data_IF_555686574926
#
_entry.id   IF_555686574926
#
_cell.length_a   1.000
_cell.length_b   1.000
_cell.length_c   1.000
_cell.angle_alpha   90.00
_cell.angle_beta   90.00
_cell.angle_gamma   90.00
#
_symmetry.space_group_name_H-M   'P 1'
#
loop_
_entity.id
_entity.type
_entity.pdbx_description
1 polymer ?
#
# COMPACT_ATOMS: atom_id res chain seq x y z
N UNK A 1 -12.29 -16.60 18.59
CA UNK A 1 -13.90 -16.67 18.22
C UNK A 1 -13.78 -17.39 16.94
N UNK A 2 -13.11 -17.80 15.97
CA UNK A 2 -13.19 -18.13 14.88
C UNK A 2 -14.15 -19.44 14.48
N UNK A 3 -14.00 -20.47 15.90
CA UNK A 3 -14.86 -21.59 15.83
C UNK A 3 -16.05 -21.28 16.07
N UNK A 4 -16.83 -20.78 16.53
CA UNK A 4 -18.05 -20.43 16.30
C UNK A 4 -18.64 -20.06 14.67
N UNK A 5 -17.84 -18.81 14.12
CA UNK A 5 -18.08 -18.81 12.73
C UNK A 5 -18.14 -19.63 11.81
N UNK A 6 -16.98 -20.61 11.95
CA UNK A 6 -17.35 -21.78 11.24
C UNK A 6 -18.43 -23.23 11.59
N UNK A 7 -19.67 -22.50 12.18
CA UNK A 7 -20.95 -23.49 12.80
C UNK A 7 -21.38 -23.19 11.20
N UNK A 8 -22.01 -24.54 10.42
CA UNK A 8 -23.25 -24.46 9.48
C UNK A 8 -24.01 -23.39 9.73
N UNK A 9 -24.26 -22.68 10.49
CA UNK A 9 -25.75 -21.48 10.25
C UNK A 9 -24.65 -19.93 11.35
N UNK A 10 -23.87 -20.35 11.52
CA UNK A 10 -23.12 -18.73 11.38
C UNK A 10 -23.73 -17.69 10.63
N UNK A 11 -24.05 -16.77 11.42
CA UNK A 11 -23.37 -15.33 10.45
C UNK A 11 -22.77 -15.18 9.14
N UNK A 12 -21.82 -15.58 9.53
CA UNK A 12 -20.56 -16.27 8.61
C UNK A 12 -21.08 -16.89 7.38
N UNK A 13 -20.92 -18.07 7.68
CA UNK A 13 -21.75 -18.82 6.66
C UNK A 13 -23.29 -18.39 6.04
N UNK A 14 -23.77 -17.80 6.54
CA UNK A 14 -25.36 -17.18 5.98
C UNK A 14 -24.58 -15.98 4.79
N UNK A 15 -23.56 -15.28 5.27
CA UNK A 15 -22.92 -13.84 4.69
C UNK A 15 -22.48 -14.38 3.15
N UNK A 16 -21.56 -14.99 3.80
CA UNK A 16 -20.65 -15.53 2.76
C UNK A 16 -21.11 -16.94 1.42
N UNK A 17 -22.38 -16.87 2.09
CA UNK A 17 -22.77 -18.62 1.79
C UNK A 17 -22.47 -19.89 1.40
N UNK A 18 -23.16 -20.83 1.02
CA UNK A 18 -22.44 -22.36 0.48
C UNK A 18 -22.50 -21.84 -0.75
N UNK A 19 -21.79 -20.73 -1.51
CA UNK A 19 -21.56 -20.59 -2.70
C UNK A 19 -20.71 -21.30 -3.45
N UNK A 20 -21.22 -22.36 -3.88
CA UNK A 20 -20.60 -23.37 -4.84
C UNK A 20 -19.79 -22.17 -6.40
N UNK A 21 -21.22 -21.59 -6.89
CA UNK A 21 -21.02 -20.37 -7.73
C UNK A 21 -21.63 -18.65 -7.69
N UNK A 22 -20.54 -18.51 -8.42
CA UNK A 22 -20.58 -16.78 -8.61
C UNK A 22 -21.76 -16.43 -8.60
N UNK A 23 -22.37 -15.42 -7.52
CA UNK A 23 -24.13 -14.88 -7.82
C UNK A 23 -23.69 -13.03 -8.12
N UNK A 24 -24.76 -12.77 -8.85
CA UNK A 24 -25.02 -11.65 -8.93
C UNK A 24 -25.11 -10.48 -7.54
N UNK A 25 -26.18 -11.09 -6.96
CA UNK A 25 -26.21 -10.54 -5.52
C UNK A 25 -24.47 -10.65 -4.76
N UNK A 26 -23.73 -11.01 -4.71
CA UNK A 26 -22.61 -10.85 -4.06
C UNK A 26 -21.56 -9.92 -4.79
N UNK A 27 -21.26 -10.21 -6.48
CA UNK A 27 -21.28 -8.98 -7.17
C UNK A 27 -21.85 -8.12 -6.51
N UNK A 28 -22.87 -7.60 -6.66
CA UNK A 28 -23.18 -6.28 -6.20
C UNK A 28 -22.95 -5.84 -4.97
N UNK A 29 -22.95 -6.95 -4.17
CA UNK A 29 -22.41 -6.38 -2.18
C UNK A 29 -21.34 -6.34 -2.28
N UNK A 30 -19.88 -7.09 -3.16
CA UNK A 30 -19.43 -6.29 -2.74
C UNK A 30 -18.29 -5.10 -3.87
N UNK A 31 -19.05 -4.39 -4.77
CA UNK A 31 -19.32 -2.86 -4.75
C UNK A 31 -20.31 -2.07 -4.02
N UNK A 32 -21.47 -2.43 -3.22
CA UNK A 32 -21.67 -1.58 -2.33
C UNK A 32 -21.08 -1.35 -0.99
N UNK A 33 -21.76 0.21 -0.82
CA UNK A 33 -21.04 1.33 0.46
C UNK A 33 -21.40 0.58 1.88
N UNK A 34 -22.57 -0.09 1.54
CA UNK A 34 -22.60 -0.53 3.05
C UNK A 34 -22.75 -2.29 3.19
N UNK A 35 -22.90 -2.92 2.35
CA UNK A 35 -22.52 -4.59 2.19
C UNK A 35 -20.97 -4.64 2.23
N UNK A 36 -20.25 -4.03 1.75
CA UNK A 36 -18.45 -3.96 1.99
C UNK A 36 -18.38 -4.07 3.61
N UNK A 37 -18.88 -3.22 4.20
CA UNK A 37 -18.74 -3.37 6.10
C UNK A 37 -19.03 -4.69 6.36
N UNK A 38 -20.16 -5.56 5.67
CA UNK A 38 -20.74 -6.61 6.79
C UNK A 38 -19.76 -7.71 5.97
N UNK A 39 -19.78 -7.75 4.63
CA UNK A 39 -18.44 -8.31 3.73
C UNK A 39 -16.90 -8.45 4.83
N UNK A 40 -16.16 -7.39 4.62
CA UNK A 40 -15.07 -7.35 5.67
C UNK A 40 -14.99 -7.72 6.92
N UNK A 41 -16.58 -7.76 7.56
CA UNK A 41 -16.68 -8.52 8.83
C UNK A 41 -16.97 -9.97 9.00
N UNK A 42 -17.44 -10.58 8.51
CA UNK A 42 -17.69 -12.09 7.41
C UNK A 42 -16.24 -12.73 7.42
N UNK A 43 -15.38 -12.13 6.16
CA UNK A 43 -14.22 -12.44 5.77
C UNK A 43 -13.10 -12.52 6.93
N UNK A 44 -13.46 -11.60 8.38
CA UNK A 44 -12.65 -11.73 9.48
C UNK A 44 -12.82 -12.73 10.39
N UNK A 45 -13.76 -13.76 10.26
CA UNK A 45 -14.88 -14.26 10.60
C UNK A 45 -14.44 -15.88 10.23
N UNK A 46 -13.98 -15.97 8.92
CA UNK A 46 -14.79 -17.15 8.15
C UNK A 46 -13.23 -18.40 8.09
N UNK A 47 -13.83 -19.64 8.00
CA UNK A 47 -12.74 -20.47 7.76
C UNK A 47 -11.72 -20.36 6.61
N UNK A 48 -10.63 -20.74 6.89
CA UNK A 48 -9.72 -20.80 5.43
C UNK A 48 -10.17 -21.50 3.99
N UNK A 49 -10.85 -22.67 4.19
CA UNK A 49 -11.72 -22.89 3.26
C UNK A 49 -12.73 -21.99 2.42
N UNK A 50 -13.66 -21.40 3.22
CA UNK A 50 -14.74 -20.18 2.93
C UNK A 50 -13.37 -18.77 2.27
N UNK A 51 -12.47 -18.85 2.84
CA UNK A 51 -11.66 -17.93 2.49
C UNK A 51 -10.91 -18.05 0.65
N UNK A 52 -10.03 -19.28 1.22
CA UNK A 52 -9.79 -19.73 -0.31
C UNK A 52 -11.07 -19.54 -1.55
N UNK A 53 -12.47 -20.07 -1.30
CA UNK A 53 -13.57 -19.76 -1.59
C UNK A 53 -13.93 -19.13 -2.67
N UNK A 54 -13.79 -17.63 -1.52
CA UNK A 54 -14.37 -16.40 -1.41
C UNK A 54 -13.13 -15.56 -2.49
N UNK A 55 -11.78 -15.98 -2.69
CA UNK A 55 -11.13 -15.70 -3.30
C UNK A 55 -10.90 -15.56 -4.42
N UNK A 56 -10.63 -16.90 -4.80
CA UNK A 56 -11.00 -17.80 -6.55
C UNK A 56 -12.26 -17.83 -6.62
N UNK A 57 -13.41 -17.27 -6.31
CA UNK A 57 -14.58 -17.06 -6.95
C UNK A 57 -14.97 -15.16 -6.99
N UNK A 58 -14.37 -14.62 -6.48
CA UNK A 58 -14.94 -13.42 -6.69
C UNK A 58 -13.35 -12.66 -6.77
N UNK A 59 -12.23 -12.55 -6.08
CA UNK A 59 -11.22 -11.69 -6.23
C UNK A 59 -10.34 -11.87 -7.38
N UNK A 60 -9.50 -13.51 -7.09
CA UNK A 60 -8.90 -14.04 -8.48
C UNK A 60 -8.93 -13.53 -9.81
N UNK A 61 -7.56 -12.64 -10.25
CA UNK A 61 -7.84 -12.40 -12.02
C UNK A 61 -8.34 -11.08 -11.74
N UNK A 62 -8.66 -10.28 -10.53
CA UNK A 62 -9.65 -8.65 -10.62
C UNK A 62 -9.17 -8.04 -9.39
N UNK A 63 -7.66 -8.51 -8.61
CA UNK A 63 -7.34 -7.94 -7.63
C UNK A 63 -6.93 -6.37 -7.72
N UNK A 64 -6.59 -5.84 -9.09
CA UNK A 64 -6.50 -4.67 -9.38
C UNK A 64 -7.88 -3.60 -9.74
N UNK A 65 -8.82 -4.23 -10.39
CA UNK A 65 -9.98 -3.59 -10.74
C UNK A 65 -10.68 -3.53 -9.49
N UNK A 66 -10.76 -4.79 -8.91
CA UNK A 66 -11.55 -4.41 -7.73
C UNK A 66 -11.15 -3.50 -6.29
N UNK A 67 -9.69 -3.50 -6.38
CA UNK A 67 -8.94 -2.99 -5.50
C UNK A 67 -9.04 -1.12 -5.66
N UNK A 68 -9.37 -1.11 -7.35
CA UNK A 68 -9.60 0.21 -7.62
C UNK A 68 -10.85 1.14 -7.43
N UNK A 69 -11.41 0.04 -7.20
CA UNK A 69 -13.25 0.40 -6.98
C UNK A 69 -13.56 1.35 -5.80
N UNK A 70 -14.22 2.56 -5.51
CA UNK A 70 -14.03 2.91 -4.35
C UNK A 70 -14.60 2.46 -2.68
N UNK A 71 -15.74 1.31 -3.16
CA UNK A 71 -15.99 0.42 -1.99
C UNK A 71 -14.96 -0.96 -2.09
N UNK A 72 -15.20 -1.73 -2.91
CA UNK A 72 -14.62 -3.24 -3.00
C UNK A 72 -13.26 -2.97 -2.94
N UNK A 73 -12.43 -2.20 -3.10
CA UNK A 73 -10.81 -1.63 -2.52
C UNK A 73 -10.85 -2.07 -1.02
N UNK A 74 -12.32 -2.01 0.02
CA UNK A 74 -12.16 -2.26 1.74
C UNK A 74 -12.28 -3.66 1.61
N UNK A 75 -12.78 -4.52 0.64
CA UNK A 75 -13.10 -5.82 0.64
C UNK A 75 -11.71 -5.88 0.34
N UNK A 76 -11.02 -6.13 -1.12
CA UNK A 76 -9.93 -7.04 -1.45
C UNK A 76 -8.71 -6.37 -0.26
N UNK A 77 -8.62 -5.59 0.67
CA UNK A 77 -7.58 -5.22 1.76
C UNK A 77 -7.85 -6.28 2.25
N UNK A 78 -8.76 -6.20 3.02
CA UNK A 78 -9.31 -6.99 3.88
C UNK A 78 -9.18 -8.27 3.72
N UNK A 79 -9.22 -9.16 2.50
CA UNK A 79 -9.19 -10.22 1.85
C UNK A 79 -7.42 -10.74 2.04
N UNK A 80 -6.81 -9.82 1.69
CA UNK A 80 -5.04 -9.56 1.37
C UNK A 80 -4.61 -9.71 2.10
N UNK A 81 -5.07 -9.40 3.43
CA UNK A 81 -4.31 -9.33 5.74
C UNK A 81 -4.47 -10.53 5.61
N UNK A 82 -5.54 -11.15 5.05
CA UNK A 82 -6.21 -12.37 5.78
C UNK A 82 -5.76 -13.86 5.18
N UNK A 83 -5.82 -13.62 3.63
CA UNK A 83 -5.50 -15.02 2.74
C UNK A 83 -4.40 -16.18 3.64
N UNK A 84 -4.65 -17.09 3.37
CA UNK A 84 -3.96 -18.26 3.54
C UNK A 84 -2.50 -17.97 2.79
N UNK A 85 -1.49 -18.03 3.19
CA UNK A 85 0.07 -18.36 2.88
C UNK A 85 0.86 -19.32 3.20
N UNK A 86 1.81 -19.70 2.62
CA UNK A 86 2.64 -20.97 3.17
C UNK A 86 4.22 -20.49 2.79
N UNK A 87 4.92 -20.54 3.74
CA UNK A 87 6.23 -19.75 3.33
C UNK A 87 6.77 -20.47 1.87
N UNK A 88 7.58 -19.27 1.66
CA UNK A 88 8.18 -20.19 0.01
C UNK A 88 7.14 -20.62 -1.01
N UNK A 89 5.97 -20.89 -0.46
CA UNK A 89 4.95 -21.09 -1.57
C UNK A 89 5.06 -20.41 -2.79
N UNK A 90 5.05 -20.48 -4.38
CA UNK A 90 4.47 -19.32 -5.04
C UNK A 90 3.03 -19.27 -5.63
N UNK A 91 2.67 -20.23 -5.35
CA UNK A 91 1.02 -20.93 -6.06
C UNK A 91 0.14 -20.57 -4.68
N UNK A 92 0.64 -19.78 -3.61
CA UNK A 92 -0.45 -19.75 -2.55
C UNK A 92 -1.52 -18.69 -2.45
N UNK A 93 -2.87 -18.28 -2.16
CA UNK A 93 -3.58 -17.49 -2.62
C UNK A 93 -2.63 -16.01 -2.72
N UNK A 94 -1.95 -15.74 -1.35
CA UNK A 94 -1.69 -14.92 -1.24
C UNK A 94 -0.21 -14.00 -2.09
N UNK A 95 0.74 -15.04 -2.76
CA UNK A 95 1.51 -15.20 -3.50
C UNK A 95 0.66 -14.86 -4.90
N UNK A 96 -0.20 -15.28 -5.52
CA UNK A 96 -0.82 -15.06 -6.30
C UNK A 96 -1.83 -13.47 -6.58
N UNK A 97 -1.90 -12.82 -5.25
CA UNK A 97 -2.44 -11.66 -5.31
C UNK A 97 -1.05 -10.92 -5.28
N UNK A 98 -0.40 -10.67 -5.09
CA UNK A 98 0.94 -10.15 -5.15
C UNK A 98 1.60 -10.10 -6.47
N UNK A 99 1.43 -11.42 -7.39
CA UNK A 99 1.50 -11.31 -9.05
C UNK A 99 0.29 -10.72 -9.89
N UNK A 100 -0.64 -10.26 -8.94
CA UNK A 100 -1.54 -9.28 -9.88
C UNK A 100 -0.91 -8.17 -9.24
N UNK A 101 -0.78 -7.96 -8.22
CA UNK A 101 -0.52 -6.28 -8.09
C UNK A 101 0.79 -6.18 -8.74
N UNK A 102 1.70 -6.92 -9.14
CA UNK A 102 2.96 -6.79 -10.02
C UNK A 102 2.24 -6.31 -11.67
N UNK A 103 1.73 -6.74 -11.78
CA UNK A 103 0.88 -6.78 -13.17
C UNK A 103 0.13 -5.86 -13.62
N UNK A 104 -0.44 -5.24 -12.85
CA UNK A 104 -1.70 -4.17 -12.70
C UNK A 104 -1.77 -3.27 -11.42
N UNK A 105 -0.93 -3.30 -10.32
CA UNK A 105 -0.83 -2.42 -9.69
C UNK A 105 -0.96 -1.03 -10.30
N UNK A 106 -0.55 -0.48 -11.22
CA UNK A 106 -0.68 0.75 -11.47
C UNK A 106 -1.65 1.69 -11.53
N UNK A 107 -3.06 0.61 -12.10
CA UNK A 107 -4.07 0.95 -11.93
C UNK A 107 -4.19 1.25 -10.89
N UNK A 108 -4.23 0.82 -9.57
CA UNK A 108 -4.45 1.40 -7.99
C UNK A 108 -4.37 3.06 -7.95
N UNK A 109 -2.74 2.91 -8.39
CA UNK A 109 -2.24 4.44 -8.33
C UNK A 109 -3.04 5.51 -9.23
N UNK A 110 -3.30 5.38 -10.27
CA UNK A 110 -4.01 6.09 -11.38
C UNK A 110 -5.71 6.10 -10.23
N UNK A 111 -5.86 5.17 -9.49
CA UNK A 111 -7.25 5.67 -9.04
C UNK A 111 -6.79 6.12 -7.55
N UNK A 112 -5.76 6.47 -7.39
CA UNK A 112 -5.74 6.92 -6.18
C UNK A 112 -6.20 5.79 -4.47
N UNK A 113 -6.04 4.47 -5.16
CA UNK A 113 -6.42 3.90 -4.03
C UNK A 113 -5.49 2.47 -3.44
N UNK A 114 -5.12 2.64 -2.42
CA UNK A 114 -3.61 2.04 -2.05
C UNK A 114 -3.58 0.97 -1.02
N UNK A 115 -4.72 0.70 -1.06
CA UNK A 115 -5.21 -0.40 0.03
C UNK A 115 -4.75 -1.62 0.17
N UNK A 116 -4.69 -2.07 -0.83
CA UNK A 116 -4.41 -3.43 -1.34
C UNK A 116 -2.80 -3.48 -1.37
N UNK A 117 -2.27 -2.41 -2.01
CA UNK A 117 -0.81 -2.25 -1.46
C UNK A 117 -0.16 -2.13 -0.37
N UNK A 118 -1.12 -1.88 0.83
CA UNK A 118 -0.87 -1.26 2.49
C UNK A 118 -1.43 -2.47 2.67
N UNK A 119 -2.08 -3.53 2.07
CA UNK A 119 -2.50 -4.83 2.59
C UNK A 119 -1.72 -5.74 2.88
N UNK A 120 -1.38 -5.79 1.61
CA UNK A 120 0.41 -6.71 1.28
C UNK A 120 1.31 -6.72 1.74
N UNK A 121 1.73 -5.06 2.72
CA UNK A 121 2.73 -4.97 3.54
C UNK A 121 2.53 -5.68 4.78
N UNK A 122 0.96 -5.10 5.29
CA UNK A 122 0.86 -5.71 6.40
C UNK A 122 0.93 -7.52 6.72
N UNK A 123 0.32 -8.02 5.68
CA UNK A 123 0.60 -9.21 5.62
C UNK A 123 1.78 -9.71 5.41
N UNK A 124 2.63 -9.45 4.73
CA UNK A 124 4.35 -9.57 4.80
C UNK A 124 5.01 -9.46 6.05
N UNK A 125 4.63 -8.61 6.85
CA UNK A 125 5.03 -8.32 7.97
C UNK A 125 4.89 -9.17 8.91
N UNK A 126 2.97 -9.20 9.34
CA UNK A 126 2.77 -10.59 9.61
C UNK A 126 3.08 -12.24 9.59
N UNK A 127 3.03 -12.09 8.48
CA UNK A 127 4.09 -13.50 7.91
C UNK A 127 5.30 -13.91 8.62
N UNK A 128 5.91 -12.42 8.55
CA UNK A 128 8.12 -12.62 8.26
C UNK A 128 7.84 -12.82 6.96
N UNK A 129 7.56 -13.19 6.01
CA UNK A 129 8.09 -13.50 4.88
C UNK A 129 7.52 -12.74 3.50
N UNK A 130 7.83 -12.90 2.30
CA UNK A 130 7.33 -12.30 0.73
C UNK A 130 7.63 -10.65 0.74
N UNK A 131 8.99 -10.30 1.75
CA UNK A 131 9.23 -8.87 1.95
C UNK A 131 9.78 -8.37 0.63
N UNK A 132 10.57 -8.96 -0.35
CA UNK A 132 11.25 -8.53 -1.62
C UNK A 132 9.64 -8.77 -2.46
N UNK A 133 8.96 -9.99 -2.26
CA UNK A 133 7.96 -9.89 -3.32
C UNK A 133 6.70 -8.93 -3.53
N UNK A 134 6.89 -8.03 -2.18
CA UNK A 134 6.04 -6.88 -2.01
C UNK A 134 6.39 -5.74 -2.10
N UNK A 135 7.82 -5.65 -1.94
CA UNK A 135 8.68 -4.43 -2.52
C UNK A 135 8.50 -4.38 -4.04
N UNK A 136 8.87 -5.37 -5.04
CA UNK A 136 8.62 -5.63 -6.26
C UNK A 136 7.03 -5.17 -7.01
N UNK A 137 5.93 -5.66 -5.68
CA UNK A 137 4.42 -5.40 -6.27
C UNK A 137 4.10 -3.47 -6.30
N UNK A 138 5.47 -3.28 -5.17
CA UNK A 138 4.82 -1.42 -5.14
C UNK A 138 5.58 -1.11 -6.40
N UNK A 139 7.00 -1.28 -6.43
CA UNK A 139 7.53 -0.54 -7.05
C UNK A 139 7.01 -0.63 -8.34
N UNK A 140 6.66 -1.75 -8.94
CA UNK A 140 5.51 -2.34 -10.63
C UNK A 140 4.35 -1.60 -10.63
N UNK A 141 3.85 -0.96 -9.34
CA UNK A 141 2.85 -0.47 -8.97
C UNK A 141 2.81 1.37 -9.69
N UNK A 142 4.28 1.52 -9.44
CA UNK A 142 4.64 3.45 -9.36
C UNK A 142 5.39 3.04 -10.62
N UNK A 143 5.83 2.09 -11.38
CA UNK A 143 6.39 2.19 -12.55
C UNK A 143 7.72 2.60 -12.17
N UNK A 144 8.04 2.33 -11.08
CA UNK A 144 9.97 2.30 -10.31
C UNK A 144 10.56 1.43 -10.91
N UNK A 145 11.53 1.24 -11.10
CA UNK A 145 12.55 0.35 -11.84
C UNK A 145 13.44 -0.77 -10.74
N UNK A 146 13.99 -1.89 -11.45
CA UNK A 146 13.77 -2.71 -10.40
C UNK A 146 15.52 -2.96 -9.93
N UNK A 147 16.40 -1.79 -11.17
CA UNK A 147 17.95 -1.53 -10.36
C UNK A 147 17.36 0.28 -10.56
N UNK A 148 17.18 0.99 -9.87
CA UNK A 148 17.25 1.79 -9.82
C UNK A 148 18.31 2.76 -9.28
N UNK A 149 18.73 4.29 -10.08
CA UNK A 149 19.62 5.15 -10.14
C UNK A 149 19.61 5.81 -8.66
N UNK A 150 20.47 6.29 -8.15
CA UNK A 150 20.58 7.07 -7.20
C UNK A 150 19.37 8.33 -7.26
N UNK A 151 19.59 9.02 -8.32
CA UNK A 151 18.34 10.04 -8.85
C UNK A 151 16.90 9.34 -8.88
N UNK A 152 16.58 8.49 -8.79
CA UNK A 152 15.53 7.00 -8.78
C UNK A 152 15.47 6.97 -7.11
N UNK A 153 16.29 6.67 -6.69
CA UNK A 153 15.95 6.83 -5.36
C UNK A 153 15.45 8.21 -4.40
N UNK A 154 16.12 9.13 -5.01
CA UNK A 154 15.88 10.37 -4.53
C UNK A 154 14.44 10.52 -4.35
N UNK A 155 13.64 10.51 -5.62
CA UNK A 155 12.21 10.66 -5.91
C UNK A 155 11.49 9.75 -5.67
N UNK A 156 11.56 8.06 -5.10
CA UNK A 156 11.26 7.52 -4.75
C UNK A 156 9.93 7.66 -3.41
N UNK A 157 10.15 8.58 -2.22
CA UNK A 157 9.10 8.55 -1.50
C UNK A 157 8.77 10.30 -1.93
N UNK A 158 9.05 10.97 -2.44
CA UNK A 158 8.12 11.98 -2.71
C UNK A 158 7.09 11.68 -4.29
N UNK A 159 7.36 10.45 -5.10
CA UNK A 159 6.34 9.89 -5.72
C UNK A 159 5.27 9.42 -5.14
N UNK A 160 5.60 8.15 -4.31
CA UNK A 160 4.72 7.77 -3.72
C UNK A 160 3.60 8.50 -2.99
N UNK A 161 3.88 9.82 -1.93
CA UNK A 161 3.72 10.76 -1.41
C UNK A 161 2.72 11.16 -2.42
N UNK A 162 3.32 11.51 -3.51
CA UNK A 162 1.93 11.92 -4.87
C UNK A 162 0.95 11.39 -5.50
N UNK A 163 1.40 10.24 -4.81
CA UNK A 163 0.21 9.14 -5.37
C UNK A 163 0.78 9.31 -6.93
N UNK A 164 1.57 8.86 -8.12
CA UNK A 164 2.11 9.62 -8.90
C UNK A 164 3.21 8.08 -9.47
N UNK A 165 2.74 7.64 -10.68
CA UNK A 165 4.02 6.83 -11.16
C UNK A 165 4.90 7.71 -11.59
N UNK A 166 6.48 6.86 -11.49
CA UNK A 166 7.69 7.96 -12.07
C UNK A 166 7.80 8.75 -13.03
N UNK A 167 7.08 8.44 -14.32
CA UNK A 167 6.57 9.13 -15.10
C UNK A 167 6.03 10.33 -15.14
N UNK A 168 4.53 10.14 -14.29
CA UNK A 168 3.91 11.51 -14.09
C UNK A 168 4.50 12.34 -12.95
N UNK A 169 5.49 11.86 -12.32
CA UNK A 169 5.92 12.31 -11.44
C UNK A 169 7.46 13.54 -11.84
N UNK A 170 7.80 12.78 -12.47
CA UNK A 170 9.02 13.77 -13.21
C UNK A 170 8.58 14.60 -14.11
N UNK A 171 7.09 14.39 -15.43
CA UNK A 171 6.39 15.13 -15.95
C UNK A 171 6.25 16.47 -15.25
N UNK A 172 5.57 16.02 -14.29
CA UNK A 172 4.72 16.75 -13.05
C UNK A 172 5.84 17.61 -12.50
N UNK A 173 7.22 17.83 -12.54
CA UNK A 173 8.42 18.09 -11.78
C UNK A 173 9.01 19.10 -12.54
N UNK A 174 9.34 18.76 -14.03
CA UNK A 174 9.46 19.51 -15.21
C UNK A 174 8.51 20.50 -15.72
N UNK A 175 7.45 20.18 -15.12
CA UNK A 175 6.46 21.30 -15.92
C UNK A 175 6.30 22.81 -14.77
N UNK A 176 6.51 22.28 -13.12
CA UNK A 176 6.51 22.92 -12.37
C UNK A 176 7.62 24.16 -12.55
N UNK A 177 8.74 23.09 -12.65
CA UNK A 177 10.44 23.89 -13.02
C UNK A 177 10.24 25.13 -14.11
N UNK A 178 9.50 24.95 -15.44
CA UNK A 178 8.98 25.90 -16.44
C UNK A 178 8.40 27.28 -16.26
N UNK A 179 6.85 26.82 -15.22
CA UNK A 179 6.13 27.46 -15.19
C UNK A 179 6.41 28.67 -13.55
N UNK A 180 7.12 28.25 -12.91
CA UNK A 180 7.76 29.27 -12.16
C UNK A 180 8.22 31.28 -12.34
N UNK A 181 8.05 31.25 -13.53
CA UNK A 181 8.10 32.47 -13.79
C UNK A 181 6.99 33.83 -13.76
N UNK A 182 5.65 32.60 -13.83
CA UNK A 182 4.05 33.67 -13.53
C UNK A 182 3.01 32.80 -13.25
N UNK A 183 2.62 33.44 -11.98
CA UNK A 183 1.93 33.28 -11.32
C UNK A 183 1.95 32.51 -9.79
N UNK A 184 2.54 33.61 -8.89
CA UNK A 184 1.85 33.06 -6.99
C UNK A 184 0.73 33.85 -7.37
N UNK A 185 -0.06 32.62 -6.99
CA UNK A 185 -1.32 33.65 -6.86
C UNK A 185 -1.17 33.24 -5.23
N UNK A 186 -1.75 34.15 -4.80
CA UNK A 186 -1.25 34.84 -3.24
C UNK A 186 -3.07 34.81 -3.26
N UNK A 187 -3.18 33.08 -1.88
CA UNK A 187 -4.56 33.14 -1.38
C UNK A 187 -4.56 31.95 -1.36
N UNK A 188 -4.12 30.83 -1.52
CA UNK A 188 -4.47 29.09 -1.25
C UNK A 188 -4.24 28.79 0.08
N UNK A 189 -4.35 28.50 1.05
CA UNK A 189 -4.01 27.90 2.19
C UNK A 189 -3.10 26.77 1.70
N UNK A 190 -1.89 26.13 1.71
CA UNK A 190 -1.38 24.84 1.34
C UNK A 190 -2.21 23.61 1.76
N UNK A 191 -3.05 23.77 0.32
CA UNK A 191 -3.51 22.32 0.78
C UNK A 191 -2.16 21.16 0.19
N UNK A 192 -1.81 19.91 1.59
CA UNK A 192 -1.28 19.27 1.71
C UNK A 192 -0.72 18.97 0.17
N UNK A 193 0.58 19.07 -0.57
CA UNK A 193 1.03 18.61 -1.66
C UNK A 193 1.25 16.93 -1.42
N UNK A 194 1.10 16.39 -0.40
CA UNK A 194 1.24 14.77 -0.37
C UNK A 194 0.02 14.25 0.40
N UNK A 195 -0.28 12.62 -0.17
CA UNK A 195 -1.32 11.88 0.21
C UNK A 195 -1.06 11.32 1.51
N UNK A 196 -2.56 11.52 2.33
CA UNK A 196 -2.58 10.47 3.29
C UNK A 196 -2.29 8.97 2.94
N UNK A 197 -2.47 8.40 2.07
CA UNK A 197 -2.58 7.17 1.60
C UNK A 197 -1.26 6.93 1.33
N UNK A 198 -0.63 7.89 0.54
CA UNK A 198 1.35 7.12 0.57
C UNK A 198 2.03 7.23 1.73
N UNK A 199 1.50 8.61 2.33
CA UNK A 199 1.92 8.46 3.87
C UNK A 199 2.52 7.24 4.74
N UNK A 200 0.72 6.58 4.54
CA UNK A 200 0.24 5.04 5.55
C UNK A 200 1.45 4.29 4.97
N UNK A 201 1.33 4.31 3.22
CA UNK A 201 1.85 2.78 2.72
C UNK A 201 3.94 2.97 3.02
N UNK A 202 3.72 4.16 2.91
CA UNK A 202 5.59 4.20 3.53
C UNK A 202 5.52 4.14 4.62
N UNK A 203 4.75 4.33 6.28
CA UNK A 203 5.03 4.28 7.09
C UNK A 203 5.22 2.63 7.37
N UNK A 204 4.14 2.07 6.60
CA UNK A 204 3.95 0.38 6.49
C UNK A 204 5.18 -0.52 5.69
N UNK A 205 5.76 0.35 4.68
CA UNK A 205 6.82 -0.28 4.07
C UNK A 205 8.52 0.29 5.60
N UNK A 206 8.29 1.02 6.41
CA UNK A 206 8.93 0.89 7.37
C UNK A 206 8.90 -0.03 8.36
N UNK A 207 7.55 -1.17 8.40
CA UNK A 207 7.74 -2.30 9.09
C UNK A 207 8.76 -3.40 8.76
N UNK A 208 8.94 -3.50 7.21
CA UNK A 208 9.57 -4.34 7.30
C UNK A 208 10.70 -4.89 7.12
N UNK A 209 11.47 -5.57 6.88
CA UNK A 209 12.77 -6.03 7.00
C UNK A 209 14.03 -5.12 6.44
N UNK A 210 15.19 -4.54 7.46
CA UNK A 210 15.98 -3.50 6.92
C UNK A 210 16.41 -3.46 5.79
N UNK A 211 16.86 -4.25 5.10
CA UNK A 211 17.01 -4.48 3.26
C UNK A 211 15.94 -4.14 2.44
N UNK A 212 14.45 -3.99 3.38
CA UNK A 212 13.61 -3.72 2.02
C UNK A 212 12.64 -2.03 2.18
N UNK A 213 13.73 -1.73 3.95
CA UNK A 213 13.71 -0.21 3.97
C UNK A 213 14.14 0.74 3.28
N UNK A 214 15.62 0.26 2.40
CA UNK A 214 16.74 0.73 2.18
C UNK A 214 16.13 2.44 1.27
N UNK A 215 15.41 1.92 0.37
CA UNK A 215 14.76 2.57 -0.60
C UNK A 215 14.13 3.89 -0.03
N UNK A 216 13.46 3.49 1.31
CA UNK A 216 12.64 4.74 1.93
C UNK A 216 13.45 5.84 2.54
N UNK A 217 14.72 5.00 3.17
CA UNK A 217 15.48 5.69 4.01
C UNK A 217 16.66 6.58 3.13
N UNK A 218 17.21 6.12 2.08
CA UNK A 218 17.81 6.54 0.48
C UNK A 218 17.35 7.94 0.24
N UNK A 219 15.79 7.81 0.23
CA UNK A 219 15.20 9.07 -0.23
C UNK A 219 14.95 10.57 0.34
N UNK A 220 14.75 9.39 2.03
CA UNK A 220 14.09 10.47 3.22
C UNK A 220 16.31 11.42 3.23
N UNK A 221 16.87 10.66 3.18
CA UNK A 221 17.81 11.64 2.93
C UNK A 221 18.48 12.13 2.34
N UNK A 222 17.61 12.86 1.13
CA UNK A 222 17.88 13.54 -0.26
C UNK A 222 17.83 14.55 0.73
N UNK A 223 18.00 16.27 -0.51
CA UNK A 223 17.76 17.50 -0.09
C UNK A 223 16.27 17.75 -0.10
N UNK A 224 15.68 16.37 0.13
CA UNK A 224 14.24 17.80 0.19
C UNK A 224 13.62 17.26 1.95
N UNK A 225 14.67 17.33 2.77
CA UNK A 225 13.93 16.15 4.17
C UNK A 225 13.43 17.57 4.45
N UNK A 226 13.89 19.05 4.72
CA UNK A 226 13.53 19.74 4.67
C UNK A 226 11.83 19.88 4.47
N UNK A 227 11.47 19.95 3.41
CA UNK A 227 10.37 19.57 2.92
C UNK A 227 9.53 18.72 3.08
N UNK A 228 9.63 17.80 3.43
CA UNK A 228 9.07 16.39 4.26
C UNK A 228 9.10 16.62 5.87
N UNK A 229 9.52 17.79 6.49
CA UNK A 229 9.39 18.68 7.70
C UNK A 229 8.64 19.23 7.53
N UNK A 230 8.08 19.99 6.71
CA UNK A 230 6.82 20.75 6.79
C UNK A 230 6.00 20.35 6.29
N UNK A 231 5.70 19.48 5.66
CA UNK A 231 4.31 18.81 5.56
C UNK A 231 4.04 17.91 6.60
N UNK A 232 2.60 17.71 7.00
CA UNK A 232 2.12 16.54 7.81
C UNK A 232 2.16 15.30 7.17
N UNK A 233 1.39 15.27 6.29
CA UNK A 233 1.77 13.70 5.65
C UNK A 233 3.04 13.12 5.79
N UNK A 234 4.08 14.44 5.33
CA UNK A 234 5.48 13.31 5.11
C UNK A 234 6.15 13.49 6.57
N UNK A 235 5.79 14.24 7.42
CA UNK A 235 6.33 14.34 8.43
C UNK A 235 6.06 12.94 9.17
N UNK A 236 5.45 12.51 9.06
CA UNK A 236 4.83 11.19 9.95
C UNK A 236 5.87 9.77 9.17
N UNK A 237 6.11 9.90 8.16
CA UNK A 237 7.13 8.68 7.38
C UNK A 237 8.25 9.27 8.12
N UNK A 238 9.00 10.41 8.20
CA UNK A 238 9.80 10.61 9.03
C UNK A 238 10.10 10.17 10.76
N UNK A 239 8.73 10.52 11.35
CA UNK A 239 9.13 9.96 12.70
C UNK A 239 9.09 8.77 12.45
N UNK A 240 7.81 7.83 11.50
CA UNK A 240 8.10 6.80 11.22
C UNK A 240 9.41 5.99 10.75
N UNK A 241 10.24 6.46 10.17
CA UNK A 241 11.56 6.00 10.05
C UNK A 241 12.55 6.09 11.25
N UNK A 242 12.45 7.41 12.36
CA UNK A 242 13.59 7.44 12.90
C UNK A 242 12.93 5.87 14.36
N UNK A 243 11.06 5.83 14.80
CA UNK A 243 11.26 4.76 15.40
C UNK A 243 10.65 3.08 15.20
N UNK A 244 10.99 2.64 13.67
CA UNK A 244 11.39 1.95 13.03
C UNK A 244 11.82 0.98 13.82
N UNK A 245 11.41 0.02 14.50
CA UNK A 245 12.12 -1.20 15.40
C UNK A 245 12.85 -2.11 14.59
N UNK A 246 12.38 -2.32 12.78
CA UNK A 246 13.33 -2.82 12.24
C UNK A 246 14.16 -2.36 11.30
N UNK A 247 14.18 -1.15 11.88
CA UNK A 247 15.84 -0.06 10.75
C UNK A 247 16.89 -0.95 11.21
N UNK A 248 17.84 -1.07 11.05
CA UNK A 248 19.26 -0.70 10.70
C UNK A 248 20.03 0.47 11.93
N UNK A 249 21.01 0.12 12.44
CA UNK A 249 21.08 1.55 13.20
C UNK A 249 22.02 2.64 12.51
N UNK A 250 22.60 2.22 11.69
CA UNK A 250 22.59 3.00 10.07
C UNK A 250 22.43 3.42 9.81
N UNK A 251 21.05 2.91 9.11
CA UNK A 251 19.61 4.28 8.81
C UNK A 251 19.24 5.05 9.82
N UNK A 252 19.15 4.91 10.83
CA UNK A 252 18.48 5.47 11.71
C UNK A 252 19.35 6.64 11.68
N UNK A 253 20.65 6.29 12.14
CA UNK A 253 21.82 7.46 12.35
C UNK A 253 22.03 8.38 11.18
N UNK A 254 21.69 7.84 9.51
CA UNK A 254 22.15 8.79 8.43
C UNK A 254 20.97 9.66 9.07
N UNK A 255 19.94 9.67 9.07
CA UNK A 255 18.83 9.88 8.74
C UNK A 255 18.69 11.24 10.13
N UNK A 256 19.09 10.97 11.44
CA UNK A 256 19.43 11.98 12.46
C UNK A 256 20.65 13.00 11.97
N UNK A 257 21.60 12.66 11.63
CA UNK A 257 22.72 13.22 11.13
C UNK A 257 21.52 15.04 9.47
N UNK A 258 21.32 13.89 8.97
CA UNK A 258 20.49 14.95 8.01
C UNK A 258 19.25 15.38 8.81
N UNK A 259 18.44 15.16 9.68
CA UNK A 259 17.76 16.01 10.26
C UNK A 259 18.70 17.33 10.97
N UNK A 260 19.74 16.61 12.02
CA UNK A 260 20.38 17.45 12.42
C UNK A 260 20.98 18.82 11.58
N UNK A 261 21.64 18.71 10.23
CA UNK A 261 22.22 19.52 9.68
C UNK A 261 21.02 20.62 8.94
N UNK A 262 20.21 20.38 8.80
CA UNK A 262 18.85 21.15 8.72
C UNK A 262 18.62 22.25 9.80
N UNK A 263 18.64 21.42 10.63
CA UNK A 263 18.16 22.41 12.16
C UNK A 263 19.10 23.98 12.04
N UNK A 264 18.20 24.82 12.48
CA UNK A 264 19.03 26.17 12.69
C UNK A 264 20.11 26.44 14.25
N UNK A 265 21.43 26.84 14.03
CA UNK A 265 22.02 26.74 14.89
C UNK A 265 21.36 27.74 16.29
#
# INVERSE_FOLDING_TARGET
>A
NRSLASLPNSLTSLVLGQVQERTDFMEASIRDAVATHVLETALQGASNSSLIHFWETYIQGRVAKLGGHPCANYVVATMIRILPAERGATSSPFALALQELKQAGDQLVKNQMLGALQAAVERSVALGDYASDVLQAIASAFRFPSDPSQDDMAIFVPMILSMHTRKAYLHKTEENTSTSATKRKRGDRSKDEYSTQGSILLQRMLRLPAPHQEWVYQSLTSDRLTSFCQSPSAAHVVIAALTSSSASYTQRRALLRSLLAILPD
#
